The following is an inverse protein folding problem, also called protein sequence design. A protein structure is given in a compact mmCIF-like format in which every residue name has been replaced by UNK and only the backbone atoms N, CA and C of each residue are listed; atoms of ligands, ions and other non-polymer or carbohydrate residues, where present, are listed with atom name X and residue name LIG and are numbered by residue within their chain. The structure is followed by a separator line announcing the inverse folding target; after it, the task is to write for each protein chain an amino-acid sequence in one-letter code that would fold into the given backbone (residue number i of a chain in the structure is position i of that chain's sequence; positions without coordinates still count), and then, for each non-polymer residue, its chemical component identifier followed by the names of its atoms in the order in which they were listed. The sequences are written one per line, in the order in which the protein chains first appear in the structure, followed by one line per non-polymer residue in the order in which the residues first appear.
data_IF_895116044579
#
_entry.id   IF_895116044579
#
_cell.length_a   1.000
_cell.length_b   1.000
_cell.length_c   1.000
_cell.angle_alpha   90.00
_cell.angle_beta   90.00
_cell.angle_gamma   90.00
#
_symmetry.space_group_name_H-M   'P 1'
#
loop_
_entity.id
_entity.type
_entity.pdbx_description
1 polymer ?
#
# COMPACT_ATOMS: atom_id res chain seq x y z
N UNK A 1 7.37 -12.10 -2.59
CA UNK A 1 7.76 -10.80 -3.60
C UNK A 1 6.83 -9.27 -3.54
N UNK A 2 7.13 -8.18 -3.02
CA UNK A 2 6.09 -7.84 -2.81
C UNK A 2 6.44 -6.72 -4.51
N UNK A 3 4.99 -6.37 -4.79
CA UNK A 3 4.66 -5.68 -6.01
C UNK A 3 4.44 -3.77 -6.01
N UNK A 4 5.21 -3.29 -6.02
CA UNK A 4 4.63 -1.61 -5.62
C UNK A 4 4.97 -1.08 -6.99
N UNK A 5 3.48 -0.20 -7.53
CA UNK A 5 3.65 0.97 -8.73
C UNK A 5 2.31 1.72 -8.82
N UNK A 6 3.01 2.96 -9.39
CA UNK A 6 1.97 3.89 -9.47
C UNK A 6 0.38 3.22 -9.63
N UNK A 7 -0.19 3.51 -8.53
CA UNK A 7 -2.12 2.37 -8.58
C UNK A 7 -2.29 1.15 -8.13
N UNK A 8 -1.16 0.75 -7.42
CA UNK A 8 -1.44 -1.14 -6.98
C UNK A 8 -0.13 -1.08 -5.79
N UNK A 9 -0.22 -1.29 -5.20
CA UNK A 9 0.48 -2.47 -4.01
C UNK A 9 0.33 -3.79 -3.73
N UNK A 10 0.96 -4.90 -4.08
CA UNK A 10 1.04 -5.96 -3.48
C UNK A 10 1.91 -6.54 -2.19
N UNK A 11 1.30 -7.26 -1.11
CA UNK A 11 2.21 -7.77 -0.21
C UNK A 11 2.09 -9.20 -0.08
N UNK A 12 3.57 -9.68 0.88
CA UNK A 12 3.22 -11.01 1.21
C UNK A 12 3.20 -10.92 2.90
N UNK A 13 2.38 -11.20 3.81
CA UNK A 13 2.25 -11.20 4.83
C UNK A 13 1.86 -12.81 6.04
N UNK A 14 1.84 -12.71 7.42
CA UNK A 14 0.75 -14.40 7.64
C UNK A 14 -0.75 -13.97 7.51
N UNK A 15 -0.96 -15.38 6.78
CA UNK A 15 -2.37 -15.37 6.61
C UNK A 15 -2.97 -14.60 8.55
N UNK A 16 -3.93 -14.10 7.90
CA UNK A 16 -4.86 -13.77 8.88
C UNK A 16 -4.65 -12.37 9.37
N UNK A 17 -3.40 -11.84 8.81
CA UNK A 17 -2.95 -10.62 8.83
C UNK A 17 -3.74 -9.32 9.03
N UNK A 18 -3.99 -8.37 9.61
CA UNK A 18 -4.39 -7.12 9.51
C UNK A 18 -3.64 -6.28 9.12
N UNK A 19 -3.69 -5.81 7.82
CA UNK A 19 -2.53 -4.86 6.99
C UNK A 19 -3.46 -3.41 6.34
N UNK A 20 -2.86 -2.61 6.60
CA UNK A 20 -2.87 -1.25 6.18
C UNK A 20 -1.75 -0.92 5.30
N UNK A 21 -2.31 0.06 4.14
CA UNK A 21 -1.37 0.78 3.41
C UNK A 21 -2.29 1.72 3.54
N UNK A 22 -0.82 2.97 3.02
CA UNK A 22 -1.06 4.40 2.96
C UNK A 22 -0.26 4.75 2.12
N UNK A 23 -0.31 5.56 0.81
CA UNK A 23 0.14 5.72 -0.04
C UNK A 23 0.65 7.56 -0.25
N UNK A 24 2.10 7.84 -0.04
CA UNK A 24 2.45 8.99 -0.50
C UNK A 24 2.91 9.39 -1.86
N UNK A 25 2.52 10.28 -2.44
CA UNK A 25 2.49 11.00 -3.87
C UNK A 25 3.54 11.78 -4.08
N UNK A 26 4.70 11.75 -5.06
CA UNK A 26 5.66 13.09 -5.45
C UNK A 26 5.28 14.11 -4.62
N UNK A 27 4.14 14.88 -5.31
CA UNK A 27 3.55 15.96 -4.57
C UNK A 27 3.95 16.12 -2.87
N UNK A 28 4.14 15.41 -2.16
CA UNK A 28 4.10 14.88 -0.81
C UNK A 28 2.28 15.03 -0.48
N UNK A 29 1.52 14.99 -1.42
CA UNK A 29 -0.50 14.89 -0.98
C UNK A 29 -0.29 13.18 -1.01
N UNK A 30 -1.32 12.64 0.18
CA UNK A 30 -1.63 10.98 0.05
C UNK A 30 -2.74 10.53 -0.36
N UNK A 31 -2.83 9.40 -0.88
CA UNK A 31 -3.96 8.77 -2.09
C UNK A 31 -4.98 8.66 -0.59
N UNK A 32 -6.10 9.55 -0.50
CA UNK A 32 -7.44 8.96 0.09
C UNK A 32 -8.33 8.49 -0.94
N UNK A 33 -7.85 6.79 -1.35
CA UNK A 33 -8.69 5.87 -1.66
C UNK A 33 -9.50 5.27 -0.54
N UNK A 34 -10.63 4.57 -0.62
CA UNK A 34 -11.55 3.97 0.34
C UNK A 34 -10.71 2.53 0.34
N UNK A 35 -10.50 1.63 -0.87
CA UNK A 35 -9.18 0.96 -0.51
C UNK A 35 -8.12 1.16 0.57
N UNK A 36 -7.18 2.50 0.62
CA UNK A 36 -6.40 2.53 1.34
C UNK A 36 -6.39 3.10 2.78
N UNK A 37 -8.07 3.62 3.07
CA UNK A 37 -8.83 3.51 4.17
C UNK A 37 -8.53 2.42 5.07
N UNK A 38 -8.81 1.43 4.77
CA UNK A 38 -9.94 0.52 4.87
C UNK A 38 -8.60 -0.54 5.12
N UNK A 39 -8.79 -1.46 6.20
CA UNK A 39 -8.12 -2.71 6.76
C UNK A 39 -8.14 -3.75 5.90
N UNK A 40 -7.02 -4.34 5.16
CA UNK A 40 -7.66 -5.31 4.99
C UNK A 40 -6.74 -7.07 5.64
N UNK A 41 -7.61 -7.86 5.76
CA UNK A 41 -6.90 -9.48 5.64
C UNK A 41 -6.58 -9.92 4.91
N UNK A 42 -5.22 -10.40 5.12
CA UNK A 42 -4.29 -10.94 4.16
C UNK A 42 -5.14 -12.43 4.03
N UNK A 43 -5.26 -13.20 2.59
CA UNK A 43 -6.14 -14.74 2.68
C UNK A 43 -5.56 -15.24 2.88
N UNK A 44 -5.46 -16.97 2.62
CA UNK A 44 -5.24 -17.82 2.88
C UNK A 44 -3.92 -17.88 2.61
N UNK A 45 -3.19 -17.74 1.63
CA UNK A 45 -1.86 -17.78 1.47
C UNK A 45 -1.16 -16.36 1.50
N UNK A 46 -1.70 -15.22 2.33
CA UNK A 46 -1.12 -14.54 2.96
C UNK A 46 -0.70 -13.24 2.27
N UNK A 47 -1.76 -13.06 1.11
CA UNK A 47 -1.18 -12.08 0.35
C UNK A 47 -2.63 -11.20 0.56
N UNK A 48 -2.38 -9.58 0.29
CA UNK A 48 -3.08 -8.19 0.89
C UNK A 48 -2.29 -7.58 -0.33
N UNK A 49 -3.33 -6.94 -1.22
CA UNK A 49 -3.37 -6.42 -2.24
C UNK A 49 -3.75 -5.19 -2.03
N UNK A 50 -4.04 -3.64 -2.47
CA UNK A 50 -4.59 -2.53 -2.89
C UNK A 50 -4.47 -1.50 -3.95
N UNK A 51 -5.31 -1.38 -4.09
CA UNK A 51 -5.17 -0.02 -5.75
C UNK A 51 -5.59 0.92 -5.64
N UNK A 52 -6.12 2.12 -6.38
CA UNK A 52 -6.33 3.22 -6.69
C UNK A 52 -6.39 3.92 -7.99
N UNK A 53 -6.96 4.44 -8.63
CA UNK A 53 -7.61 5.00 -9.90
C UNK A 53 -6.49 5.93 -10.14
N UNK A 54 -5.96 5.93 -11.64
CA UNK A 54 -4.24 6.49 -12.03
C UNK A 54 -4.72 7.15 -13.15
N UNK A 55 -4.26 8.29 -13.67
CA UNK A 55 -3.83 9.03 -12.91
C UNK A 55 -4.24 10.33 -11.51
N UNK A 56 -3.89 9.90 -11.18
CA UNK A 56 -3.97 11.00 -9.56
C UNK A 56 -3.75 12.51 -9.89
N UNK A 57 -4.76 13.28 -10.22
CA UNK A 57 -4.68 14.53 -10.67
C UNK A 57 -3.84 15.22 -9.21
N UNK A 58 -2.61 16.15 -9.12
CA UNK A 58 -1.64 16.47 -8.43
C UNK A 58 -0.90 16.32 -7.96
N UNK A 59 -0.46 14.59 -8.22
CA UNK A 59 0.34 13.50 -7.96
C UNK A 59 1.46 14.18 -8.12
N UNK A 60 2.26 15.14 -8.83
CA UNK A 60 3.57 15.24 -9.24
C UNK A 60 3.82 14.58 -9.97
N UNK A 61 5.37 14.14 -10.24
CA UNK A 61 6.03 13.34 -11.27
C UNK A 61 7.32 12.77 -9.81
N UNK A 62 7.62 11.84 -10.48
CA UNK A 62 9.23 11.19 -9.86
C UNK A 62 8.63 10.01 -8.80
N UNK A 63 9.29 9.92 -7.78
CA UNK A 63 9.28 8.99 -6.36
C UNK A 63 8.05 9.33 -5.67
N UNK A 64 7.57 8.20 -5.70
CA UNK A 64 6.45 8.03 -4.24
C UNK A 64 6.77 6.94 -3.85
N UNK A 65 5.84 6.65 -2.33
CA UNK A 65 6.09 5.87 -1.09
C UNK A 65 4.70 5.14 -0.98
N UNK A 66 4.96 3.67 -1.03
CA UNK A 66 3.53 3.48 0.06
C UNK A 66 4.38 3.10 1.57
N UNK A 67 3.67 3.30 2.47
CA UNK A 67 3.45 3.02 3.80
C UNK A 67 2.83 1.73 4.24
N UNK A 68 3.12 0.31 4.84
CA UNK A 68 2.47 -0.64 4.53
C UNK A 68 2.82 -1.00 6.10
N UNK A 69 2.18 -1.39 7.29
CA UNK A 69 1.76 -2.22 8.49
C UNK A 69 0.93 -3.04 8.50
N UNK A 70 1.40 -4.08 9.20
CA UNK A 70 0.76 -5.24 9.30
C UNK A 70 1.04 -6.09 10.80
N UNK A 71 -0.70 -6.43 11.43
CA UNK A 71 -0.52 -6.79 12.78
C UNK A 71 -1.52 -8.03 12.43
N UNK A 72 -0.08 -9.10 13.40
CA UNK A 72 -0.32 -10.33 13.41
C UNK A 72 0.08 -11.05 14.56
N UNK A 73 -1.39 -11.65 15.31
CA UNK A 73 -0.99 -12.30 16.87
C UNK A 73 -0.35 -11.52 17.71
N UNK A 74 -0.84 -10.00 17.48
CA UNK A 74 0.02 -9.00 18.46
C UNK A 74 0.78 -8.35 18.62
N UNK A 75 1.81 -8.84 17.01
CA UNK A 75 2.97 -8.08 16.22
C UNK A 75 2.42 -7.26 15.37
N UNK A 76 3.31 -6.18 15.26
CA UNK A 76 3.24 -5.23 13.93
C UNK A 76 4.67 -5.22 13.37
N UNK A 77 4.36 -5.56 11.95
CA UNK A 77 5.55 -5.28 11.14
C UNK A 77 4.77 -3.89 9.96
N UNK A 78 6.27 -3.23 9.88
CA UNK A 78 5.89 -2.51 8.96
C UNK A 78 7.21 -2.54 7.79
N UNK A 79 6.64 -2.17 6.37
CA UNK A 79 7.50 -1.67 5.36
C UNK A 79 7.38 -0.52 4.47
N UNK A 80 8.27 0.04 3.71
CA UNK A 80 7.97 0.77 2.69
C UNK A 80 8.16 0.40 1.35
N UNK A 81 7.54 0.74 0.45
CA UNK A 81 8.01 0.17 -0.81
C UNK A 81 7.65 1.38 -1.64
N UNK A 82 8.48 1.56 -2.79
CA UNK A 82 8.54 2.96 -3.79
C UNK A 82 8.29 2.62 -4.91
N UNK A 83 7.47 3.47 -5.55
CA UNK A 83 6.49 3.30 -7.12
C UNK A 83 7.09 4.96 -7.55
N UNK A 84 7.29 5.22 -9.06
CA UNK A 84 7.57 5.88 -9.89
C UNK A 84 6.34 6.36 -10.50
N UNK A 85 6.35 8.07 -10.84
CA UNK A 85 5.16 8.30 -11.39
C UNK A 85 5.81 9.14 -12.40
N UNK A 86 5.29 8.72 -13.53
CA UNK A 86 5.51 9.11 -14.68
C UNK A 86 5.05 10.68 -15.24
#
# INVERSE_FOLDING_TARGET
MDIARYGSVAIEARPGAHCRASVRLPSGNTVLAADFLSEHVADERGSAAWSYATPVAGAGKGRGDYHLSCTAAGQTVETDATFDVP
#
